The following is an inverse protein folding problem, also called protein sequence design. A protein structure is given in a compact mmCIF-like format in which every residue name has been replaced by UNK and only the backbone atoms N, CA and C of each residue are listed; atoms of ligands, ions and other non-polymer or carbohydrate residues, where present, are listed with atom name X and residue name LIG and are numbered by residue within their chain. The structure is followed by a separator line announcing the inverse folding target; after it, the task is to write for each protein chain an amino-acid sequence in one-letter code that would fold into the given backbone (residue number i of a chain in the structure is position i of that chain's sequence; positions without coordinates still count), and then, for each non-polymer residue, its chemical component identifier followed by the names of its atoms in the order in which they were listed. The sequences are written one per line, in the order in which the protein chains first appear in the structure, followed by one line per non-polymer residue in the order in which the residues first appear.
data_IF_439917075146
#
_entry.id   IF_439917075146
#
_cell.length_a   1.000
_cell.length_b   1.000
_cell.length_c   1.000
_cell.angle_alpha   90.00
_cell.angle_beta   90.00
_cell.angle_gamma   90.00
#
_symmetry.space_group_name_H-M   'P 1'
#
loop_
_entity.id
_entity.type
_entity.pdbx_description
1 polymer ?
#
# COMPACT_ATOMS: atom_id res chain seq x y z
N UNK A 1 -33.25 -17.09 7.03
CA UNK A 1 -33.12 -19.15 7.45
C UNK A 1 -33.00 -19.44 6.27
N UNK A 2 -33.43 -19.04 5.06
CA UNK A 2 -33.05 -19.85 4.04
C UNK A 2 -31.81 -19.82 3.04
N UNK A 3 -31.19 -18.70 2.72
CA UNK A 3 -29.64 -18.37 2.36
C UNK A 3 -28.64 -19.42 3.14
N UNK A 4 -29.08 -19.48 4.59
CA UNK A 4 -27.61 -19.89 5.59
C UNK A 4 -27.77 -21.35 4.97
N UNK A 5 -28.46 -21.89 4.71
CA UNK A 5 -28.61 -23.23 4.54
C UNK A 5 -28.28 -23.75 3.03
N UNK A 6 -28.27 -22.88 2.39
CA UNK A 6 -27.59 -23.24 0.75
C UNK A 6 -25.88 -22.84 0.58
N UNK A 7 -25.77 -21.74 1.17
CA UNK A 7 -23.89 -21.94 1.33
C UNK A 7 -22.95 -22.63 2.51
N UNK A 8 -22.87 -23.92 2.23
CA UNK A 8 -22.37 -25.02 1.81
C UNK A 8 -21.11 -25.38 1.22
N UNK A 9 -19.98 -24.89 1.60
CA UNK A 9 -18.48 -25.07 0.57
C UNK A 9 -17.68 -26.48 1.74
N UNK A 10 -17.27 -27.15 0.55
CA UNK A 10 -15.82 -27.91 1.11
C UNK A 10 -14.56 -26.58 1.01
N UNK A 11 -13.93 -27.44 2.21
CA UNK A 11 -12.59 -26.80 2.63
C UNK A 11 -11.76 -26.03 1.37
N UNK A 12 -11.57 -26.89 0.49
CA UNK A 12 -10.84 -26.90 -0.84
C UNK A 12 -11.51 -25.80 -1.86
N UNK A 13 -12.74 -25.61 -1.66
CA UNK A 13 -13.60 -24.86 -2.84
C UNK A 13 -13.89 -23.74 -1.76
N UNK A 14 -13.98 -23.57 -0.80
CA UNK A 14 -13.78 -22.05 0.17
C UNK A 14 -12.51 -21.16 -0.42
N UNK A 15 -11.25 -22.32 -0.39
CA UNK A 15 -9.95 -21.29 -0.38
C UNK A 15 -9.74 -21.15 -1.81
N UNK A 16 -10.37 -22.24 -2.78
CA UNK A 16 -10.05 -21.63 -4.36
C UNK A 16 -11.13 -20.35 -4.11
N UNK A 17 -12.29 -20.38 -4.16
CA UNK A 17 -13.34 -19.14 -4.00
C UNK A 17 -12.66 -17.98 -3.43
N UNK A 18 -11.71 -18.03 -2.25
CA UNK A 18 -11.59 -16.56 -1.64
C UNK A 18 -9.77 -16.51 -2.77
N UNK A 19 -9.23 -17.56 -3.07
CA UNK A 19 -8.70 -16.87 -3.90
C UNK A 19 -8.57 -16.06 -5.60
N UNK A 20 -9.76 -16.78 -5.82
CA UNK A 20 -10.30 -16.11 -6.88
C UNK A 20 -10.89 -14.44 -6.70
N UNK A 21 -11.77 -14.81 -5.11
CA UNK A 21 -12.42 -13.15 -5.24
C UNK A 21 -11.14 -12.12 -4.77
N UNK A 22 -9.94 -12.51 -4.69
CA UNK A 22 -8.70 -11.79 -3.84
C UNK A 22 -7.78 -11.62 -5.47
N UNK A 23 -7.50 -12.32 -6.07
CA UNK A 23 -7.17 -12.23 -7.79
C UNK A 23 -8.20 -11.24 -7.88
N UNK A 24 -9.61 -11.06 -8.30
CA UNK A 24 -10.49 -10.24 -9.02
C UNK A 24 -10.01 -9.05 -7.97
N UNK A 25 -10.20 -9.09 -7.20
CA UNK A 25 -9.91 -7.31 -6.11
C UNK A 25 -8.75 -7.04 -6.71
N UNK A 26 -7.97 -7.44 -6.85
CA UNK A 26 -6.40 -7.21 -7.47
C UNK A 26 -6.30 -6.59 -9.07
N UNK A 27 -7.44 -6.28 -9.55
CA UNK A 27 -7.77 -5.75 -11.12
C UNK A 27 -7.26 -4.80 -11.34
N UNK A 28 -6.58 -3.54 -10.66
CA UNK A 28 -5.79 -2.79 -10.80
C UNK A 28 -4.72 -3.03 -11.05
N UNK A 29 -3.92 -4.28 -10.10
CA UNK A 29 -2.39 -4.59 -10.20
C UNK A 29 -2.61 -5.00 -11.96
N UNK A 30 -3.50 -6.43 -11.85
CA UNK A 30 -3.35 -7.18 -13.41
C UNK A 30 -3.46 -5.61 -14.33
N UNK A 31 -4.52 -4.93 -14.77
CA UNK A 31 -4.67 -3.99 -15.14
C UNK A 31 -3.01 -3.15 -15.82
N UNK A 32 -3.00 -2.58 -14.65
CA UNK A 32 -1.69 -1.83 -14.71
C UNK A 32 -0.06 -2.89 -15.20
N UNK A 33 0.10 -4.32 -14.64
CA UNK A 33 0.42 -4.97 -15.37
C UNK A 33 0.44 -5.05 -16.47
N UNK A 34 -0.34 -5.33 -17.05
CA UNK A 34 -1.31 -5.31 -18.95
C UNK A 34 -0.34 -3.81 -19.55
N UNK A 35 -0.88 -2.90 -18.87
CA UNK A 35 -0.28 -1.61 -19.50
C UNK A 35 0.43 -1.37 -19.60
N UNK A 36 1.94 -2.24 -18.19
CA UNK A 36 3.00 -1.82 -18.93
C UNK A 36 3.95 -3.26 -19.94
N UNK A 37 3.34 -4.36 -20.00
CA UNK A 37 4.06 -5.36 -21.16
C UNK A 37 3.27 -4.40 -22.34
N UNK A 38 2.09 -3.78 -22.35
CA UNK A 38 1.95 -3.73 -23.67
C UNK A 38 1.28 -4.48 -25.17
N UNK A 39 0.57 -5.88 -24.56
CA UNK A 39 0.93 -6.96 -25.54
C UNK A 39 1.07 -6.45 -26.79
N UNK A 40 2.08 -6.61 -27.90
CA UNK A 40 1.95 -6.43 -29.05
C UNK A 40 2.26 -8.38 -29.43
N UNK A 41 2.51 -8.82 -29.47
CA UNK A 41 3.14 -10.21 -29.66
C UNK A 41 2.55 -11.37 -28.94
N UNK A 42 2.70 -12.68 -29.73
CA UNK A 42 1.63 -13.53 -29.27
C UNK A 42 2.23 -13.90 -27.61
N UNK A 43 3.75 -13.80 -27.60
CA UNK A 43 4.70 -13.96 -26.32
C UNK A 43 4.50 -13.28 -24.89
N UNK A 44 3.82 -12.23 -25.70
CA UNK A 44 3.70 -10.59 -24.35
C UNK A 44 2.22 -11.03 -23.66
N UNK A 45 1.06 -11.71 -24.79
CA UNK A 45 -0.05 -11.97 -24.98
C UNK A 45 -0.03 -13.24 -23.50
N UNK A 46 0.56 -14.07 -23.94
CA UNK A 46 0.58 -15.29 -22.73
C UNK A 46 1.16 -15.32 -21.66
N UNK A 47 2.60 -14.23 -21.57
CA UNK A 47 2.76 -13.46 -20.49
C UNK A 47 2.30 -12.49 -19.62
N UNK A 48 1.31 -11.30 -20.38
CA UNK A 48 -0.01 -11.14 -19.63
C UNK A 48 -1.20 -11.65 -18.77
N UNK A 49 -1.79 -12.77 -19.69
CA UNK A 49 -2.68 -14.34 -19.21
C UNK A 49 -1.69 -14.88 -17.91
N UNK A 50 -0.52 -14.97 -18.10
CA UNK A 50 0.33 -15.31 -16.65
C UNK A 50 0.21 -14.83 -15.56
N UNK A 51 0.27 -13.62 -15.68
CA UNK A 51 0.14 -12.43 -14.45
C UNK A 51 -1.33 -13.23 -13.54
N UNK A 52 -2.25 -12.94 -13.79
CA UNK A 52 -3.56 -13.14 -13.17
C UNK A 52 -3.45 -14.85 -12.42
N UNK A 53 -2.92 -15.71 -13.47
CA UNK A 53 -2.70 -17.37 -12.88
C UNK A 53 -1.83 -17.44 -11.81
N UNK A 54 -0.78 -16.58 -12.02
CA UNK A 54 0.61 -16.59 -10.53
C UNK A 54 -0.48 -16.22 -9.81
N UNK A 55 -0.67 -14.99 -9.77
CA UNK A 55 -1.40 -14.01 -8.31
C UNK A 55 -2.65 -15.54 -7.87
N UNK A 56 -3.10 -15.69 -8.49
CA UNK A 56 -4.68 -16.77 -7.89
C UNK A 56 -3.27 -17.83 -7.04
N UNK A 57 -2.35 -18.90 -7.94
CA UNK A 57 -1.69 -19.46 -7.36
C UNK A 57 -0.78 -19.16 -5.93
N UNK A 58 -0.36 -18.25 -6.19
CA UNK A 58 0.25 -17.13 -5.01
C UNK A 58 -0.83 -17.18 -3.79
N UNK A 59 -2.60 -16.82 -3.76
CA UNK A 59 -3.39 -16.66 -3.26
C UNK A 59 -4.07 -18.30 -2.36
N UNK A 60 -3.67 -18.96 -3.59
CA UNK A 60 -4.33 -20.48 -2.71
C UNK A 60 -2.99 -21.00 -2.17
N UNK A 61 -1.82 -21.03 -2.21
CA UNK A 61 -0.41 -21.30 -1.60
C UNK A 61 -0.90 -20.24 0.15
N UNK A 62 -0.90 -18.95 0.26
CA UNK A 62 -0.68 -18.20 1.11
C UNK A 62 -2.51 -18.21 2.02
N UNK A 63 -3.92 -18.58 1.59
CA UNK A 63 -4.79 -18.88 2.21
C UNK A 63 -4.91 -20.45 2.31
N UNK A 64 -4.23 -21.49 1.67
CA UNK A 64 -4.08 -23.12 2.07
C UNK A 64 -3.43 -22.76 3.57
N UNK A 65 -2.22 -21.97 3.68
CA UNK A 65 -1.36 -22.02 5.00
C UNK A 65 -2.18 -21.33 6.70
N UNK A 66 -3.13 -20.20 5.45
CA UNK A 66 -3.86 -19.31 6.89
C UNK A 66 -5.11 -20.46 7.07
N UNK A 67 -5.36 -20.99 6.54
CA UNK A 67 -6.38 -22.12 7.02
C UNK A 67 -6.75 -22.87 8.60
N UNK A 68 -6.55 -21.66 9.13
CA UNK A 68 -6.32 -22.68 11.11
C UNK A 68 -8.23 -22.10 11.32
N UNK A 69 -8.76 -23.32 11.99
CA UNK A 69 -9.98 -23.33 12.49
C UNK A 69 -10.33 -22.54 13.13
N UNK A 70 -11.54 -21.28 13.19
CA UNK A 70 -12.22 -20.87 14.02
C UNK A 70 -11.65 -19.25 13.47
N UNK A 71 -9.84 -19.01 13.63
CA UNK A 71 -9.08 -18.07 13.06
C UNK A 71 -9.37 -17.34 11.48
N UNK A 72 -9.66 -18.78 10.95
CA UNK A 72 -10.06 -17.96 9.03
C UNK A 72 -10.44 -16.91 9.08
N UNK A 73 -11.66 -17.42 9.63
CA UNK A 73 -12.97 -16.10 8.95
C UNK A 73 -12.83 -14.72 9.52
N UNK A 74 -12.54 -14.56 10.65
CA UNK A 74 -12.43 -12.85 10.98
C UNK A 74 -11.14 -12.59 10.43
N UNK A 75 -10.15 -13.33 9.69
CA UNK A 75 -8.91 -13.07 9.28
C UNK A 75 -9.04 -12.36 7.85
N UNK A 76 -9.81 -13.31 7.30
CA UNK A 76 -10.51 -13.25 6.01
C UNK A 76 -11.64 -11.79 5.53
N UNK A 77 -12.32 -11.23 6.70
CA UNK A 77 -13.29 -10.18 6.99
C UNK A 77 -12.38 -9.44 6.99
N UNK A 78 -11.33 -9.19 7.95
CA UNK A 78 -10.69 -7.62 8.44
C UNK A 78 -9.74 -7.80 6.95
N UNK A 79 -9.35 -8.50 6.18
CA UNK A 79 -8.16 -9.15 4.75
C UNK A 79 -9.16 -8.07 3.84
N UNK A 80 -10.33 -8.85 4.07
CA UNK A 80 -11.10 -8.45 2.49
C UNK A 80 -11.74 -6.55 2.98
N UNK A 81 -11.90 -6.22 4.03
CA UNK A 81 -12.50 -4.47 4.57
C UNK A 81 -10.75 -4.21 3.98
N UNK A 82 -9.96 -4.59 4.73
CA UNK A 82 -8.49 -3.80 3.92
C UNK A 82 -8.23 -3.57 2.84
N UNK A 83 -8.96 -4.57 1.62
CA UNK A 83 -8.42 -4.85 0.41
C UNK A 83 -9.43 -3.93 0.07
N UNK A 84 -10.33 -3.77 0.38
CA UNK A 84 -11.81 -2.94 -0.59
C UNK A 84 -11.02 -1.19 -0.12
N UNK A 85 -10.52 -0.54 1.40
CA UNK A 85 -10.43 0.50 1.39
C UNK A 85 -8.79 0.47 0.86
N UNK A 86 -7.81 -0.52 0.71
CA UNK A 86 -6.45 -0.29 -0.29
C UNK A 86 -7.16 0.27 -1.17
N UNK A 87 -8.02 -0.71 -2.24
CA UNK A 87 -8.20 -0.70 -3.59
C UNK A 87 -8.99 0.55 -4.30
N UNK A 88 -9.83 1.25 -3.36
CA UNK A 88 -10.45 2.70 -3.21
C UNK A 88 -9.01 3.99 -3.14
N UNK A 89 -8.28 3.56 -2.60
CA UNK A 89 -7.00 4.89 -2.13
C UNK A 89 -6.27 4.73 -3.80
N UNK A 90 -5.65 3.21 -4.31
CA UNK A 90 -5.37 2.81 -5.37
C UNK A 90 -5.94 2.94 -6.76
N UNK A 91 -7.50 3.35 -7.07
CA UNK A 91 -8.22 3.38 -8.15
C UNK A 91 -7.92 5.12 -8.11
N UNK A 92 -8.76 5.64 -6.44
CA UNK A 92 -9.23 6.98 -6.45
C UNK A 92 -7.72 8.17 -6.83
N UNK A 93 -7.11 7.75 -6.13
CA UNK A 93 -6.11 8.96 -5.77
C UNK A 93 -4.34 8.40 -6.36
N UNK A 94 -4.21 6.94 -6.77
CA UNK A 94 -3.12 6.54 -7.28
C UNK A 94 -2.49 6.02 -6.67
N UNK A 95 -2.64 6.02 -5.15
CA UNK A 95 -2.09 6.33 -4.17
C UNK A 95 -1.29 4.65 -3.91
N UNK A 96 0.09 4.64 -3.94
CA UNK A 96 0.95 3.33 -3.39
C UNK A 96 1.18 2.72 -1.79
N UNK A 97 0.00 1.75 -1.51
CA UNK A 97 0.51 1.40 0.06
C UNK A 97 1.37 0.89 0.01
N UNK A 98 2.29 1.91 0.77
CA UNK A 98 3.55 1.16 1.55
C UNK A 98 3.52 1.72 2.92
N UNK A 99 4.89 1.13 3.59
CA UNK A 99 5.01 1.58 5.03
C UNK A 99 4.85 2.94 5.17
N UNK A 100 4.97 3.78 4.26
CA UNK A 100 5.13 5.32 5.00
C UNK A 100 3.53 5.48 4.97
N UNK A 101 2.63 5.28 3.87
CA UNK A 101 1.40 5.22 3.70
C UNK A 101 0.97 4.79 5.41
N UNK A 102 1.32 3.33 5.89
CA UNK A 102 0.94 3.40 6.81
C UNK A 102 1.14 4.08 8.08
N UNK A 103 2.30 4.66 8.16
CA UNK A 103 2.47 5.62 8.92
C UNK A 103 1.92 6.62 8.74
N UNK A 104 1.62 7.40 7.74
CA UNK A 104 0.59 8.54 7.77
C UNK A 104 -0.98 8.03 8.25
N UNK A 105 -1.30 6.73 7.84
CA UNK A 105 -2.53 6.88 8.72
C UNK A 105 -2.76 6.53 10.20
N UNK A 106 -1.76 6.05 10.74
CA UNK A 106 -1.60 6.35 12.17
C UNK A 106 -0.77 7.34 13.04
N UNK A 107 -0.51 8.78 12.26
CA UNK A 107 -0.10 9.70 12.86
C UNK A 107 -1.03 11.06 12.13
N UNK A 108 -2.31 10.55 10.91
CA UNK A 108 -3.13 10.96 10.93
C UNK A 108 -3.92 11.40 12.17
N UNK A 109 -4.51 12.68 11.80
CA UNK A 109 -5.25 13.35 13.01
C UNK A 109 -6.88 13.25 12.67
N UNK A 110 -8.16 13.20 13.57
CA UNK A 110 -9.69 13.26 13.23
C UNK A 110 -10.01 13.83 12.06
N UNK A 111 -9.72 15.08 12.31
CA UNK A 111 -10.01 16.38 11.61
C UNK A 111 -9.92 16.16 9.80
N UNK A 112 -8.17 15.33 9.57
CA UNK A 112 -7.80 15.38 8.16
C UNK A 112 -8.59 13.84 7.84
N UNK A 113 -8.39 13.06 8.42
CA UNK A 113 -9.16 11.38 7.93
C UNK A 113 -10.88 12.37 8.07
N UNK A 114 -11.41 12.71 8.28
CA UNK A 114 -12.53 13.26 7.89
C UNK A 114 -12.88 13.36 6.66
N UNK A 115 -12.02 14.54 6.76
CA UNK A 115 -12.03 15.55 5.02
C UNK A 115 -11.57 14.51 4.06
N UNK A 116 -11.14 13.21 4.19
CA UNK A 116 -11.14 12.39 3.45
C UNK A 116 -12.26 11.21 3.09
N UNK A 117 -13.43 11.26 3.64
CA UNK A 117 -14.32 10.65 4.00
C UNK A 117 -15.19 10.83 2.95
N UNK A 118 -15.76 10.46 1.72
CA UNK A 118 -16.48 10.67 0.19
C UNK A 118 -17.96 9.45 0.60
N UNK A 119 -19.07 10.18 0.39
CA UNK A 119 -19.57 8.96 0.10
C UNK A 119 -19.84 8.16 -0.83
N UNK A 120 -18.92 8.30 -2.26
CA UNK A 120 -17.88 7.29 -3.07
C UNK A 120 -17.40 6.51 -1.94
N UNK A 121 -16.41 6.52 -1.23
CA UNK A 121 -15.30 5.64 -0.32
C UNK A 121 -16.34 4.84 0.26
N UNK A 122 -17.71 5.31 0.86
CA UNK A 122 -18.70 4.80 1.92
C UNK A 122 -18.99 3.84 1.01
N UNK A 123 -19.84 3.98 0.16
CA UNK A 123 -20.06 3.35 -0.88
C UNK A 123 -19.64 1.89 -1.18
N UNK A 124 -18.03 2.34 -2.14
CA UNK A 124 -17.23 1.48 -2.31
C UNK A 124 -16.57 0.21 -0.97
N UNK A 125 -16.00 0.83 0.16
CA UNK A 125 -15.87 -0.27 1.46
C UNK A 125 -17.27 -0.71 1.73
N UNK A 126 -18.55 -0.14 1.67
CA UNK A 126 -19.88 -1.31 1.64
C UNK A 126 -20.14 -2.42 0.64
N UNK A 127 -19.81 -2.52 -1.06
CA UNK A 127 -19.98 -2.79 -1.78
C UNK A 127 -18.72 -4.24 -1.91
N UNK A 128 -17.36 -3.65 -1.99
CA UNK A 128 -16.70 -4.29 -2.11
C UNK A 128 -15.83 -4.84 -0.75
N UNK A 129 -16.43 -4.32 0.65
CA UNK A 129 -15.55 -5.19 1.56
C UNK A 129 -16.70 -5.60 2.33
N UNK A 130 -17.87 -4.69 2.62
CA UNK A 130 -18.42 -4.96 3.62
C UNK A 130 -19.52 -6.36 3.03
N UNK A 131 -20.44 -6.32 1.71
CA UNK A 131 -21.43 -7.20 1.50
C UNK A 131 -20.32 -8.74 1.73
N UNK A 132 -19.12 -8.77 0.58
CA UNK A 132 -18.31 -9.86 0.30
C UNK A 132 -18.03 -10.99 1.52
N UNK A 133 -17.33 -9.88 2.62
CA UNK A 133 -17.55 -9.83 4.56
C UNK A 133 -18.42 -10.98 5.40
N UNK A 134 -19.27 -10.22 4.72
CA UNK A 134 -20.89 -11.10 5.66
C UNK A 134 -21.28 -12.08 4.82
N UNK A 135 -21.20 -12.13 3.13
CA UNK A 135 -21.13 -13.43 2.35
C UNK A 135 -19.88 -14.33 3.09
N UNK A 136 -18.93 -14.23 3.09
CA UNK A 136 -17.88 -14.98 3.95
C UNK A 136 -18.26 -15.55 5.30
N UNK A 137 -18.65 -14.43 5.89
CA UNK A 137 -19.10 -14.63 7.53
C UNK A 137 -20.29 -15.60 7.76
N UNK A 138 -21.28 -15.59 6.84
CA UNK A 138 -22.33 -16.82 6.68
C UNK A 138 -22.13 -18.27 6.25
N UNK A 139 -21.18 -18.20 5.15
CA UNK A 139 -20.79 -19.55 4.41
C UNK A 139 -20.58 -20.24 5.52
N UNK A 140 -21.01 -21.68 5.73
CA UNK A 140 -20.83 -22.91 6.29
C UNK A 140 -19.59 -23.75 5.55
N UNK A 141 -19.07 -23.99 6.25
CA UNK A 141 -17.37 -24.51 5.92
C UNK A 141 -17.79 -25.85 6.53
N UNK A 142 -18.14 -27.16 5.71
CA UNK A 142 -17.86 -28.71 6.21
C UNK A 142 -16.63 -29.13 6.06
N UNK A 143 -16.18 -29.24 7.07
CA UNK A 143 -14.69 -29.75 7.10
C UNK A 143 -15.14 -31.64 7.26
N UNK A 144 -14.45 -31.81 6.23
CA UNK A 144 -14.26 -33.71 6.64
C UNK A 144 -13.36 -33.67 7.75
N UNK A 145 -13.14 -35.36 7.64
CA UNK A 145 -11.84 -36.04 8.08
C UNK A 145 -10.57 -35.11 7.96
N UNK A 146 -10.01 -34.64 9.25
CA UNK A 146 -8.42 -33.86 9.83
C UNK A 146 -7.64 -34.55 8.32
N UNK A 147 -7.31 -35.75 8.15
CA UNK A 147 -6.26 -36.08 7.90
C UNK A 147 -6.60 -35.64 5.83
N UNK A 148 -7.47 -35.76 5.30
CA UNK A 148 -8.06 -36.03 4.56
C UNK A 148 -8.17 -34.36 3.91
N UNK A 149 -8.63 -33.67 4.68
CA UNK A 149 -8.39 -31.66 4.63
C UNK A 149 -7.24 -31.59 4.30
N UNK A 150 -6.02 -31.93 5.49
CA UNK A 150 -4.78 -31.87 5.01
C UNK A 150 -4.16 -32.40 4.00
N UNK A 151 -4.47 -33.19 3.79
CA UNK A 151 -4.09 -34.01 1.95
C UNK A 151 -4.40 -32.93 0.66
N UNK A 152 -5.52 -33.16 1.10
CA UNK A 152 -6.23 -32.09 -0.14
C UNK A 152 -5.55 -30.46 -0.01
N UNK A 153 -5.11 -30.25 0.90
CA UNK A 153 -4.57 -28.61 0.85
C UNK A 153 -3.16 -28.64 0.74
N UNK A 154 -2.56 -29.72 1.17
CA UNK A 154 -1.06 -29.88 1.12
C UNK A 154 -1.22 -30.35 -1.02
N UNK A 155 -1.80 -31.14 -1.45
CA UNK A 155 -1.82 -31.25 -2.78
C UNK A 155 -2.31 -30.10 -3.66
N UNK A 156 -3.19 -29.42 -3.23
CA UNK A 156 -3.80 -27.99 -3.62
C UNK A 156 -2.10 -26.67 -3.63
N UNK A 157 -1.77 -27.00 -2.99
CA UNK A 157 -0.59 -26.01 -2.60
C UNK A 157 0.43 -26.53 -3.26
N UNK A 158 1.11 -27.55 -3.40
CA UNK A 158 1.43 -28.47 -4.52
C UNK A 158 1.16 -28.11 -6.17
N UNK A 159 0.34 -28.39 -6.49
CA UNK A 159 -0.20 -28.23 -7.77
C UNK A 159 -0.09 -26.67 -8.05
N UNK A 160 -0.18 -25.48 -7.05
CA UNK A 160 -0.25 -24.20 -7.48
C UNK A 160 1.17 -24.07 -7.51
N UNK A 161 2.25 -24.63 -6.65
CA UNK A 161 3.40 -24.23 -6.80
C UNK A 161 4.03 -24.60 -7.82
N UNK A 162 3.87 -26.00 -8.44
CA UNK A 162 3.98 -26.65 -9.99
C UNK A 162 3.79 -25.90 -10.91
N UNK A 163 2.68 -25.13 -10.92
CA UNK A 163 2.20 -24.02 -11.88
C UNK A 163 2.74 -22.53 -11.67
N UNK A 164 3.20 -22.30 -10.57
CA UNK A 164 4.47 -21.72 -10.19
C UNK A 164 5.60 -21.99 -11.03
N UNK A 165 6.34 -22.75 -11.09
CA UNK A 165 7.25 -23.22 -11.20
C UNK A 165 7.42 -23.23 -12.86
N UNK A 166 6.16 -24.02 -13.62
CA UNK A 166 6.27 -24.20 -14.89
C UNK A 166 6.42 -22.63 -15.57
N UNK A 167 5.19 -21.80 -15.09
CA UNK A 167 5.43 -20.71 -15.49
C UNK A 167 6.68 -19.45 -15.42
N UNK A 168 7.66 -19.38 -14.38
CA UNK A 168 8.43 -18.84 -14.04
C UNK A 168 9.92 -19.43 -14.86
N UNK A 169 9.76 -21.16 -15.05
CA UNK A 169 10.65 -21.18 -16.43
C UNK A 169 10.36 -20.89 -17.54
N UNK A 170 9.02 -20.43 -18.23
CA UNK A 170 8.61 -19.94 -19.51
C UNK A 170 9.00 -18.34 -19.64
N UNK A 171 8.96 -17.86 -18.31
CA UNK A 171 8.59 -16.36 -18.49
C UNK A 171 9.64 -15.70 -17.30
N UNK A 172 11.01 -16.34 -17.14
CA UNK A 172 11.64 -15.63 -16.15
C UNK A 172 11.73 -14.16 -16.19
N UNK A 173 12.50 -14.15 -16.91
CA UNK A 173 13.20 -12.73 -17.81
C UNK A 173 12.42 -11.62 -17.64
N UNK A 174 11.25 -11.86 -18.22
CA UNK A 174 10.08 -10.99 -18.50
C UNK A 174 9.73 -10.61 -17.04
N UNK A 175 9.71 -12.04 -16.19
CA UNK A 175 9.42 -10.97 -14.75
C UNK A 175 10.36 -10.36 -13.98
N UNK A 176 11.51 -11.17 -14.25
CA UNK A 176 12.11 -10.41 -13.64
C UNK A 176 13.09 -8.94 -13.80
N UNK A 177 12.63 -8.54 -15.52
CA UNK A 177 12.27 -7.16 -16.17
C UNK A 177 11.34 -6.45 -15.42
N UNK A 178 10.06 -6.61 -15.57
CA UNK A 178 9.07 -6.04 -15.15
C UNK A 178 9.11 -6.05 -13.57
N UNK A 179 9.61 -6.50 -12.72
CA UNK A 179 9.41 -6.30 -11.23
C UNK A 179 10.73 -5.54 -11.00
N UNK A 180 11.76 -5.89 -11.90
CA UNK A 180 13.25 -5.02 -11.44
C UNK A 180 13.01 -3.23 -11.90
N UNK A 181 12.48 -3.12 -13.11
CA UNK A 181 11.96 -2.10 -13.48
C UNK A 181 10.75 -1.06 -12.75
N UNK A 182 10.17 -2.10 -12.41
CA UNK A 182 8.76 -1.16 -11.52
C UNK A 182 8.45 -1.94 -10.38
N UNK A 183 9.59 -1.94 -9.49
CA UNK A 183 9.61 -1.88 -8.12
C UNK A 183 8.02 -1.38 -7.37
N UNK A 184 7.33 -0.31 -7.85
CA UNK A 184 5.97 -0.13 -7.05
C UNK A 184 4.89 -0.55 -7.55
N UNK A 185 5.26 -1.93 -8.96
CA UNK A 185 4.10 -2.18 -9.33
C UNK A 185 3.70 -3.57 -8.05
N UNK A 186 4.69 -4.41 -7.24
CA UNK A 186 4.95 -5.10 -6.39
C UNK A 186 3.91 -4.61 -5.45
N UNK A 187 3.87 -3.42 -4.81
CA UNK A 187 3.77 -3.10 -3.78
C UNK A 187 1.93 -2.71 -3.89
N UNK A 188 1.50 -2.83 -5.19
CA UNK A 188 -0.02 -2.79 -5.57
C UNK A 188 -0.43 -4.11 -5.08
N UNK A 189 0.23 -5.20 -5.07
CA UNK A 189 -0.62 -6.53 -4.66
C UNK A 189 -1.29 -6.58 -3.24
N UNK A 190 -2.17 -6.63 -3.26
CA UNK A 190 -3.68 -6.84 -1.91
C UNK A 190 -3.86 -7.65 -1.26
N UNK A 191 -4.19 -8.30 -0.37
CA UNK A 191 -3.34 -7.65 1.08
C UNK A 191 -1.80 -7.40 1.41
N UNK A 192 -1.34 -8.23 0.84
CA UNK A 192 0.36 -8.37 0.96
C UNK A 192 0.92 -7.08 1.49
N UNK A 193 0.59 -6.15 0.64
CA UNK A 193 1.02 -4.37 0.67
C UNK A 193 1.20 -3.53 2.20
N UNK A 194 -0.44 -3.99 2.61
CA UNK A 194 -0.53 -3.47 3.90
C UNK A 194 -0.67 -4.28 4.90
N UNK A 195 0.18 -5.95 4.53
CA UNK A 195 0.17 -6.28 5.78
C UNK A 195 1.25 -6.34 6.49
N UNK A 196 2.19 -6.19 4.86
CA UNK A 196 4.39 -5.80 5.02
C UNK A 196 4.16 -5.06 5.88
N UNK A 197 3.66 -4.11 5.05
CA UNK A 197 3.92 -2.72 5.89
C UNK A 197 3.44 -2.52 7.38
N UNK A 198 1.94 -2.72 7.93
CA UNK A 198 1.69 -2.85 9.20
C UNK A 198 3.09 -3.53 10.01
N UNK A 199 3.20 -4.92 9.64
CA UNK A 199 4.57 -5.41 10.23
C UNK A 199 5.57 -5.33 10.39
N UNK A 200 6.16 -4.42 9.15
CA UNK A 200 7.48 -3.67 9.63
C UNK A 200 7.38 -2.31 10.44
N UNK A 201 6.43 -1.31 9.98
CA UNK A 201 5.84 -0.36 10.90
C UNK A 201 5.94 -0.69 12.36
N UNK A 202 5.10 -1.72 12.85
CA UNK A 202 5.48 -2.94 13.97
C UNK A 202 6.38 -3.12 14.88
N UNK A 203 7.30 -3.27 13.88
CA UNK A 203 8.71 -4.28 14.18
C UNK A 203 9.63 -2.72 14.07
N UNK A 204 9.17 -1.86 13.78
CA UNK A 204 10.47 -0.16 13.63
C UNK A 204 9.73 0.24 15.40
N UNK A 205 8.23 0.45 15.17
CA UNK A 205 7.98 0.87 16.58
C UNK A 205 8.01 0.32 17.74
N UNK A 206 7.87 -0.75 18.02
CA UNK A 206 7.20 -1.83 19.28
C UNK A 206 9.23 -2.33 19.54
N UNK A 207 9.22 -2.90 18.39
CA UNK A 207 10.78 -3.84 18.40
C UNK A 207 11.73 -3.36 18.00
N UNK A 208 12.14 -1.95 18.39
CA UNK A 208 13.11 -0.95 18.06
C UNK A 208 14.37 -0.86 19.06
N UNK A 209 13.54 -1.90 20.07
CA UNK A 209 14.68 -1.89 21.28
C UNK A 209 14.76 -0.31 21.87
N UNK A 210 15.63 -0.09 22.68
CA UNK A 210 16.13 1.06 23.52
C UNK A 210 16.87 2.25 22.75
N UNK A 211 16.16 3.28 22.29
CA UNK A 211 16.37 4.22 21.22
C UNK A 211 17.11 4.93 22.27
N UNK A 212 18.51 5.26 22.85
CA UNK A 212 18.80 6.09 23.82
C UNK A 212 19.09 7.79 23.43
N UNK A 213 18.86 8.47 23.91
CA UNK A 213 18.37 9.95 23.17
C UNK A 213 20.30 10.20 22.62
N UNK A 214 20.29 9.96 21.43
CA UNK A 214 21.49 10.98 21.07
C UNK A 214 21.54 12.22 21.26
N UNK A 215 21.85 13.00 22.12
CA UNK A 215 22.24 14.72 22.09
C UNK A 215 23.61 14.82 21.10
N UNK A 216 22.94 15.61 20.10
CA UNK A 216 23.73 15.98 18.99
C UNK A 216 23.84 17.63 19.17
N UNK A 217 25.40 18.28 18.86
CA UNK A 217 25.24 19.46 19.08
C UNK A 217 25.33 20.32 20.66
N UNK A 218 26.13 19.87 21.90
CA UNK A 218 26.65 19.77 22.71
C UNK A 218 27.49 21.35 23.01
N UNK A 219 28.43 20.87 21.81
CA UNK A 219 29.05 22.38 21.49
C UNK A 219 28.82 23.43 20.66
N UNK A 220 27.82 23.69 20.62
CA UNK A 220 27.11 24.83 19.86
C UNK A 220 27.06 25.41 20.44
N UNK A 221 28.12 26.81 19.93
CA UNK A 221 27.95 28.12 20.85
C UNK A 221 27.58 29.43 19.83
N UNK A 222 27.26 30.18 20.26
CA UNK A 222 26.93 31.69 19.54
C UNK A 222 28.13 31.98 18.91
N UNK A 223 28.46 32.25 17.27
CA UNK A 223 29.61 32.59 17.10
C UNK A 223 29.62 34.25 17.10
N UNK A 224 30.90 34.52 16.75
CA UNK A 224 31.27 36.27 17.07
C UNK A 224 30.66 37.24 16.28
N UNK A 225 30.16 36.77 15.08
CA UNK A 225 28.82 37.53 14.85
C UNK A 225 27.51 38.09 15.21
N UNK A 226 26.91 36.90 16.11
CA UNK A 226 25.61 36.83 16.47
C UNK A 226 25.84 37.54 17.82
N UNK A 227 27.38 37.33 18.75
CA UNK A 227 27.15 38.13 19.63
C UNK A 227 28.33 39.39 19.56
N UNK A 228 28.48 39.78 18.41
CA UNK A 228 28.64 41.48 18.54
C UNK A 228 27.66 42.79 18.03
N UNK A 229 26.35 41.74 18.05
CA UNK A 229 25.17 42.48 17.62
C UNK A 229 24.42 43.19 18.66
N UNK A 230 24.14 44.52 18.31
CA UNK A 230 23.62 45.36 19.50
C UNK A 230 22.32 45.00 19.77
N UNK A 231 21.87 44.24 18.54
CA UNK A 231 20.13 44.39 18.48
C UNK A 231 19.79 42.53 18.94
N UNK A 232 19.04 42.40 18.89
CA UNK A 232 18.40 40.73 19.07
C UNK A 232 18.17 40.22 17.74
N UNK A 233 18.30 39.50 17.18
CA UNK A 233 18.31 38.68 15.64
C UNK A 233 16.97 37.81 15.83
N UNK A 234 15.75 37.93 15.04
CA UNK A 234 14.50 37.25 15.04
C UNK A 234 14.42 36.72 13.72
N UNK A 235 14.39 35.37 13.83
CA UNK A 235 14.29 34.38 12.84
C UNK A 235 12.76 33.45 13.09
N UNK A 236 11.97 33.52 11.84
CA UNK A 236 10.90 33.22 11.61
C UNK A 236 11.16 32.27 10.15
N UNK A 237 10.53 30.75 10.81
CA UNK A 237 10.48 29.89 10.01
C UNK A 237 9.47 29.18 9.59
N UNK A 238 9.18 29.50 8.51
CA UNK A 238 7.20 29.51 7.53
C UNK A 238 7.68 27.98 7.35
N UNK A 239 6.91 26.79 7.83
CA UNK A 239 6.93 25.61 7.24
C UNK A 239 5.55 25.36 6.15
N UNK A 240 5.32 25.23 5.20
CA UNK A 240 4.47 25.05 4.16
C UNK A 240 4.12 23.45 4.33
N UNK A 241 2.85 23.38 4.08
CA UNK A 241 1.74 22.06 3.82
C UNK A 241 1.50 21.72 2.10
N UNK A 242 1.62 20.89 1.44
CA UNK A 242 1.51 20.46 0.24
C UNK A 242 1.04 21.75 -0.77
N UNK A 243 2.39 22.80 -0.65
CA UNK A 243 2.24 23.50 -1.63
C UNK A 243 3.65 23.34 -2.75
N UNK A 244 3.27 23.48 -4.18
CA UNK A 244 4.44 22.85 -4.82
C UNK A 244 5.03 24.14 -5.69
N UNK A 245 6.14 24.23 -6.13
CA UNK A 245 6.86 24.90 -7.06
C UNK A 245 6.01 25.37 -8.47
N UNK A 246 5.76 23.98 -8.95
CA UNK A 246 4.52 24.26 -10.26
C UNK A 246 3.50 25.55 -10.47
N UNK A 247 2.88 25.74 -9.24
CA UNK A 247 1.91 26.60 -9.16
C UNK A 247 2.26 28.01 -8.41
N UNK A 248 3.92 28.10 -8.71
CA UNK A 248 3.99 29.55 -7.58
C UNK A 248 3.83 30.40 -9.06
N UNK A 249 3.28 31.66 -9.17
CA UNK A 249 3.33 32.55 -10.09
C UNK A 249 4.82 33.66 -9.99
N UNK A 250 5.93 33.04 -9.40
CA UNK A 250 6.75 33.61 -8.87
C UNK A 250 7.95 32.81 -9.48
N UNK A 251 7.60 31.47 -10.00
CA UNK A 251 8.46 30.64 -11.37
C UNK A 251 7.64 30.71 -12.42
N UNK A 252 7.01 31.17 -12.33
CA UNK A 252 6.45 31.83 -13.94
C UNK A 252 5.11 30.93 -13.94
N UNK A 253 4.46 30.55 -13.44
CA UNK A 253 2.71 30.03 -13.54
C UNK A 253 2.21 31.19 -14.21
N UNK A 254 1.33 30.60 -14.94
CA UNK A 254 0.30 31.60 -15.93
C UNK A 254 -0.68 32.29 -14.55
N UNK A 255 -0.99 31.70 -13.55
CA UNK A 255 -2.08 32.29 -12.71
C UNK A 255 -1.21 32.91 -11.55
N UNK A 256 -1.79 34.39 -11.21
CA UNK A 256 -0.97 34.68 -9.82
C UNK A 256 -1.20 34.55 -8.95
N UNK A 257 -0.62 33.49 -8.24
CA UNK A 257 -0.99 33.03 -7.04
C UNK A 257 -0.04 33.27 -5.97
N UNK A 258 0.90 34.26 -6.00
CA UNK A 258 1.60 34.97 -5.11
C UNK A 258 1.83 36.64 -4.76
N UNK A 259 0.47 37.14 -4.88
CA UNK A 259 0.52 38.46 -5.55
C UNK A 259 1.26 39.94 -4.08
N UNK A 260 1.15 38.94 -3.08
CA UNK A 260 1.40 39.93 -1.97
C UNK A 260 3.18 39.80 -2.21
N UNK A 261 3.34 38.66 -2.14
CA UNK A 261 5.03 38.42 -2.05
C UNK A 261 5.86 38.90 -2.99
N UNK A 262 5.01 39.14 -4.78
CA UNK A 262 6.12 40.23 -5.80
C UNK A 262 5.60 41.32 -5.25
N UNK A 263 5.27 41.94 -4.61
CA UNK A 263 5.45 43.37 -4.13
C UNK A 263 6.41 43.22 -3.46
N UNK A 264 7.11 42.93 -2.46
CA UNK A 264 8.38 42.39 -1.36
C UNK A 264 9.74 42.04 -2.39
N UNK A 265 10.56 42.58 -1.64
CA UNK A 265 12.26 42.23 -2.14
C UNK A 265 12.50 41.00 -2.09
N UNK A 266 11.83 39.78 -2.26
CA UNK A 266 11.91 38.47 -1.63
C UNK A 266 13.27 37.69 -2.80
N UNK A 267 13.60 37.10 -1.93
CA UNK A 267 14.59 36.27 -2.75
C UNK A 267 13.91 34.57 -2.67
N UNK A 268 13.40 34.34 -4.19
CA UNK A 268 12.89 33.02 -4.71
C UNK A 268 13.97 31.83 -5.18
N UNK A 269 13.91 30.49 -4.75
CA UNK A 269 14.53 29.70 -5.10
C UNK A 269 13.45 28.59 -5.69
N UNK A 270 13.77 28.66 -7.05
CA UNK A 270 12.53 28.12 -7.86
C UNK A 270 12.81 26.46 -8.41
N UNK A 271 13.97 26.45 -8.05
CA UNK A 271 14.43 24.60 -7.95
C UNK A 271 14.40 23.60 -6.67
N UNK A 272 14.22 24.06 -6.04
CA UNK A 272 14.06 23.88 -4.45
C UNK A 272 13.29 22.22 -4.50
N UNK A 273 13.93 20.90 -4.18
CA UNK A 273 13.57 19.85 -3.74
C UNK A 273 13.19 19.32 -2.52
N UNK A 274 11.77 18.45 -2.53
CA UNK A 274 11.44 17.93 -0.92
C UNK A 274 12.28 16.38 -0.79
N UNK A 275 12.79 16.25 0.68
CA UNK A 275 13.34 15.26 0.81
C UNK A 275 12.33 13.73 0.90
N UNK A 276 10.87 14.34 0.91
CA UNK A 276 9.67 13.13 1.00
C UNK A 276 8.65 14.06 0.03
N UNK A 277 7.81 13.41 -0.12
CA UNK A 277 6.17 13.43 -0.59
C UNK A 277 5.18 13.60 0.53
N UNK A 278 5.41 13.25 1.62
CA UNK A 278 4.78 13.01 2.87
C UNK A 278 5.35 13.52 3.76
N UNK A 279 4.33 14.49 4.81
CA UNK A 279 4.25 15.19 5.95
C UNK A 279 5.05 14.39 6.83
N UNK A 280 4.62 13.51 7.50
CA UNK A 280 5.21 12.39 8.23
C UNK A 280 6.84 12.50 7.85
N UNK A 281 6.97 11.82 6.69
CA UNK A 281 8.53 12.05 5.97
C UNK A 281 9.39 13.14 5.93
N UNK A 282 8.52 14.17 5.71
CA UNK A 282 9.05 15.48 5.78
C UNK A 282 9.79 16.23 7.44
N UNK A 283 8.93 15.91 8.29
CA UNK A 283 9.45 16.13 9.69
C UNK A 283 10.26 15.37 10.09
N UNK A 284 10.46 14.36 9.97
CA UNK A 284 11.72 13.52 10.22
C UNK A 284 13.06 13.62 10.64
N UNK A 285 13.66 13.42 11.16
CA UNK A 285 15.39 13.83 11.91
C UNK A 285 15.71 12.82 10.62
N UNK A 286 15.76 11.51 9.35
CA UNK A 286 15.83 11.56 8.84
C UNK A 286 16.01 11.70 7.32
N UNK A 287 15.43 12.77 7.04
CA UNK A 287 15.65 13.76 5.99
C UNK A 287 17.13 14.18 5.72
N UNK A 288 17.69 13.36 5.62
CA UNK A 288 18.87 13.64 5.25
C UNK A 288 18.97 13.87 3.28
N UNK A 289 20.00 15.24 2.74
CA UNK A 289 19.86 15.34 1.31
C UNK A 289 20.64 14.17 0.89
N UNK A 290 20.24 13.19 -0.61
CA UNK A 290 21.18 13.06 -0.61
C UNK A 290 22.24 13.80 -1.81
#
# INVERSE_FOLDING_TARGET
MWLIKKLQCNDIKFTLGCALFFTLLNGLFIQRSWAIIGPVHLHDFLFAASVPLVLFCGWVIVFSLLNIPYLRKPLLIVLTIGCAAATYFMYTYGAVIDQNMIVNVFETNSQEATALVTPQMILWIVIAGLVPSVVLALTRIRTGKWWYALLTRVAAMLGALLVIILIAALFYKDYASLFRNNKSIVKMVTPANYVSAVVKYSKMRWFAGDQTLVRIGEDAHKGSLITGQQKKTVLVLVVGEASRAANYSLNGYERETNPELKKQDVINFPQASSCGTETAVFRSPACSPA
#
